data_IF_279857262517
#
_entry.id   IF_279857262517
#
_cell.length_a   1.000
_cell.length_b   1.000
_cell.length_c   1.000
_cell.angle_alpha   90.00
_cell.angle_beta   90.00
_cell.angle_gamma   90.00
#
_symmetry.space_group_name_H-M   'P 1'
#
loop_
_entity.id
_entity.type
_entity.pdbx_description
1 polymer ?
#
# COMPACT_ATOMS: atom_id res chain seq x y z
N UNK A 1 -12.37 0.86 -0.50
CA UNK A 1 -11.97 1.80 -0.25
C UNK A 1 -10.59 1.56 -1.32
N UNK A 2 -9.93 3.02 -1.30
CA UNK A 2 -8.71 3.19 -2.49
C UNK A 2 -8.01 2.99 -1.31
N UNK A 3 -6.59 2.22 -1.72
CA UNK A 3 -5.15 1.88 -0.89
C UNK A 3 -4.36 2.82 -1.46
N UNK A 4 -4.41 4.13 -0.99
CA UNK A 4 -2.75 4.96 -1.27
C UNK A 4 -1.68 4.68 -0.84
N UNK A 5 -0.53 4.35 -1.99
CA UNK A 5 1.03 4.53 -1.29
C UNK A 5 1.88 5.47 -1.51
N UNK A 6 2.42 5.98 -1.16
CA UNK A 6 3.67 6.87 -1.67
C UNK A 6 4.70 6.40 -0.83
N UNK A 7 6.01 6.20 -1.79
CA UNK A 7 7.47 5.36 -1.56
C UNK A 7 8.05 6.72 -1.69
N UNK A 8 9.05 6.50 -0.99
CA UNK A 8 9.73 7.83 -0.61
C UNK A 8 10.98 7.06 -1.06
N UNK A 9 12.28 7.74 -1.37
CA UNK A 9 13.69 6.96 -0.58
C UNK A 9 13.99 6.54 0.85
N UNK A 10 13.20 6.97 2.02
CA UNK A 10 13.63 6.51 3.27
C UNK A 10 11.84 6.66 4.07
N UNK A 11 10.73 6.23 3.52
CA UNK A 11 9.43 6.23 4.14
C UNK A 11 8.96 6.02 3.16
N UNK A 12 8.02 4.80 3.35
CA UNK A 12 6.67 4.14 2.80
C UNK A 12 5.28 4.72 3.54
N UNK A 13 4.55 5.19 3.01
CA UNK A 13 3.17 5.89 3.56
C UNK A 13 2.20 4.56 3.19
N UNK A 14 1.28 4.49 3.59
CA UNK A 14 0.20 3.64 2.82
C UNK A 14 -1.19 4.42 4.19
N UNK A 15 -1.95 4.86 3.05
CA UNK A 15 -3.08 5.28 3.40
C UNK A 15 -4.64 4.29 2.63
N UNK A 16 -5.62 4.08 3.45
CA UNK A 16 -6.79 3.91 3.31
C UNK A 16 -7.93 5.43 2.93
N UNK A 17 -8.35 5.57 1.52
CA UNK A 17 -9.21 6.38 1.33
C UNK A 17 -10.53 5.73 1.40
N UNK A 18 -12.02 5.90 2.14
CA UNK A 18 -13.12 5.85 2.17
C UNK A 18 -14.05 6.59 1.24
N UNK A 19 -13.34 7.24 0.32
CA UNK A 19 -14.54 8.00 -0.69
C UNK A 19 -14.80 9.62 -0.29
N UNK A 20 -14.37 9.73 1.30
CA UNK A 20 -14.61 10.73 1.84
C UNK A 20 -13.27 12.01 2.64
N UNK A 21 -12.93 10.76 2.88
CA UNK A 21 -11.23 10.97 4.01
C UNK A 21 -10.32 9.67 4.04
N UNK A 22 -9.31 9.89 4.79
CA UNK A 22 -8.40 8.98 4.72
C UNK A 22 -9.08 8.46 6.40
N UNK A 23 -9.44 6.92 5.85
CA UNK A 23 -9.57 6.53 7.61
C UNK A 23 -8.33 5.63 7.75
N UNK A 24 -7.22 5.45 7.60
CA UNK A 24 -6.27 5.20 8.38
C UNK A 24 -5.02 5.29 7.80
N UNK A 25 -3.76 5.65 8.42
CA UNK A 25 -2.38 6.01 7.21
C UNK A 25 -1.54 4.89 8.45
N UNK A 26 -0.03 4.22 7.97
CA UNK A 26 0.48 3.70 7.96
C UNK A 26 1.48 3.96 7.66
N UNK A 27 2.71 3.79 8.36
CA UNK A 27 4.41 4.23 7.25
C UNK A 27 5.17 3.35 7.60
N UNK A 28 6.16 2.77 7.24
CA UNK A 28 6.99 1.99 7.15
C UNK A 28 8.53 2.68 6.71
N UNK A 29 9.90 2.12 6.71
CA UNK A 29 11.34 2.39 6.07
C UNK A 29 10.99 1.95 4.78
N UNK A 30 11.25 2.55 3.91
CA UNK A 30 11.63 2.11 2.79
C UNK A 30 12.88 0.85 2.78
N UNK A 31 12.46 -0.14 1.98
CA UNK A 31 13.44 -1.19 1.82
C UNK A 31 13.42 -1.60 0.91
N UNK A 32 14.13 -1.77 -0.50
CA UNK A 32 14.02 -2.55 -1.30
C UNK A 32 13.75 -4.38 -1.76
N UNK A 33 14.22 -4.35 -0.64
CA UNK A 33 14.39 -6.10 -0.63
C UNK A 33 13.23 -6.79 0.07
N UNK A 34 11.73 -5.63 0.02
CA UNK A 34 10.26 -5.93 0.99
C UNK A 34 9.81 -6.65 -0.51
N UNK A 35 9.07 -7.81 -0.05
CA UNK A 35 8.40 -8.81 -1.24
C UNK A 35 6.85 -8.40 -0.61
N UNK A 36 6.25 -8.18 -1.95
CA UNK A 36 4.97 -8.17 -1.73
C UNK A 36 3.98 -8.98 -0.37
N UNK A 37 4.51 -10.37 -0.25
CA UNK A 37 4.11 -11.25 0.68
C UNK A 37 4.15 -10.10 1.68
N UNK A 38 5.84 -9.75 2.30
CA UNK A 38 6.09 -8.57 3.20
C UNK A 38 5.45 -7.86 3.67
N UNK A 39 4.91 -7.14 3.00
CA UNK A 39 4.00 -5.59 3.12
C UNK A 39 2.81 -6.44 3.44
N UNK A 40 1.87 -7.21 2.36
CA UNK A 40 0.76 -7.65 2.70
C UNK A 40 -0.13 -7.91 4.32
N UNK A 41 1.35 -8.98 4.40
CA UNK A 41 1.26 -9.63 6.43
C UNK A 41 1.84 -8.36 7.32
N UNK A 42 2.13 -7.43 7.07
CA UNK A 42 2.16 -6.04 7.88
C UNK A 42 1.29 -5.65 7.56
N UNK A 43 0.71 -5.01 6.79
CA UNK A 43 -0.40 -4.10 6.54
C UNK A 43 -1.82 -4.65 7.08
N UNK A 44 -2.13 -6.08 6.58
CA UNK A 44 -3.15 -6.58 7.35
C UNK A 44 -3.07 -6.62 8.53
N UNK A 45 -1.90 -7.21 9.58
CA UNK A 45 -1.62 -6.98 11.12
C UNK A 45 -2.32 -5.44 11.41
N UNK A 46 -1.77 -4.38 10.90
CA UNK A 46 -2.23 -3.33 11.01
C UNK A 46 -3.75 -3.08 11.02
N UNK A 47 -4.37 -3.49 9.63
CA UNK A 47 -5.88 -2.54 9.51
C UNK A 47 -6.44 -3.78 10.31
N UNK A 48 -6.33 -5.43 10.84
CA UNK A 48 -6.64 -5.87 11.50
C UNK A 48 -6.76 -5.33 13.26
N UNK A 49 -5.68 -5.09 13.21
CA UNK A 49 -5.24 -3.95 14.99
C UNK A 49 -6.23 -2.69 15.14
N UNK A 50 -6.37 -2.54 13.67
CA UNK A 50 -7.28 -0.83 13.85
C UNK A 50 -8.67 -0.89 13.76
N UNK A 51 -8.66 -2.33 13.57
CA UNK A 51 -10.27 -3.04 13.30
C UNK A 51 -10.73 -2.27 12.03
N UNK A 52 -9.89 -2.35 11.18
CA UNK A 52 -10.54 -2.03 9.77
C UNK A 52 -10.23 -3.36 8.91
N UNK A 53 -11.38 -3.72 8.03
CA UNK A 53 -11.45 -4.75 7.44
C UNK A 53 -11.60 -4.26 6.36
N UNK A 54 -11.05 -3.11 5.51
CA UNK A 54 -11.90 -3.02 3.89
C UNK A 54 -11.59 -3.94 3.01
N UNK A 55 -12.10 -3.64 1.92
CA UNK A 55 -12.33 -4.28 0.93
C UNK A 55 -11.63 -2.73 0.01
N UNK A 56 -10.74 -3.06 -0.05
CA UNK A 56 -9.42 -2.22 -1.05
C UNK A 56 -10.10 -2.84 -2.79
N UNK A 57 -10.53 -2.05 -3.03
CA UNK A 57 -10.98 -1.93 -4.47
C UNK A 57 -10.58 -1.45 -5.67
N UNK A 58 -9.30 -0.30 -5.15
CA UNK A 58 -8.62 -0.04 -6.28
C UNK A 58 -6.72 0.62 -5.51
N UNK A 59 -6.35 1.33 -6.20
CA UNK A 59 -5.08 1.33 -5.85
C UNK A 59 -4.45 2.51 -6.34
N UNK A 60 -3.51 3.31 -5.84
CA UNK A 60 -2.32 4.25 -6.36
C UNK A 60 -1.12 4.27 -5.53
N UNK A 61 0.06 4.23 -6.75
CA UNK A 61 1.17 3.95 -6.06
C UNK A 61 2.10 5.51 -6.53
N UNK A 62 2.23 5.99 -5.75
CA UNK A 62 3.13 7.23 -6.33
C UNK A 62 4.31 6.72 -6.11
N UNK A 63 6.16 6.96 -6.71
CA UNK A 63 7.00 6.26 -6.29
C UNK A 63 7.52 7.21 -6.62
N UNK A 64 9.27 7.49 -6.56
CA UNK A 64 10.42 7.76 -7.31
C UNK A 64 11.48 6.93 -7.16
N UNK A 65 10.73 5.49 -6.82
CA UNK A 65 11.90 4.29 -6.64
C UNK A 65 11.79 3.01 -7.26
N UNK A 66 11.93 2.99 -8.75
CA UNK A 66 11.45 1.98 -9.40
C UNK A 66 11.47 0.26 -8.97
N UNK A 67 12.36 0.08 -8.09
CA UNK A 67 12.65 -1.19 -7.60
C UNK A 67 11.54 -1.75 -6.91
N UNK A 68 11.22 -0.48 -6.03
CA UNK A 68 9.96 -0.43 -4.91
C UNK A 68 8.83 -1.27 -5.28
N UNK A 69 8.32 0.01 -7.00
CA UNK A 69 7.04 -0.41 -7.63
C UNK A 69 6.64 -1.69 -7.86
N UNK A 70 7.57 -2.59 -8.37
CA UNK A 70 7.15 -3.78 -8.71
C UNK A 70 6.76 -4.64 -7.87
N UNK A 71 7.08 -4.26 -6.39
CA UNK A 71 6.57 -5.12 -5.32
C UNK A 71 5.75 -4.26 -5.13
N UNK A 72 5.19 -3.66 -5.06
CA UNK A 72 3.90 -2.65 -4.74
C UNK A 72 3.03 -2.95 -5.67
N UNK A 73 3.27 -3.17 -6.86
CA UNK A 73 2.16 -3.65 -7.62
C UNK A 73 1.63 -5.02 -7.58
N UNK A 74 2.89 -6.28 -7.41
CA UNK A 74 2.26 -7.59 -7.21
C UNK A 74 1.73 -7.72 -5.96
N UNK A 75 1.87 -6.65 -4.77
CA UNK A 75 1.14 -6.19 -3.40
C UNK A 75 -0.62 -5.91 -4.01
N UNK A 76 -0.52 -5.27 -5.12
CA UNK A 76 -2.48 -4.83 -4.74
C UNK A 76 -2.78 -5.92 -6.03
N UNK A 77 -2.12 -6.66 -7.05
CA UNK A 77 -3.07 -7.70 -7.77
C UNK A 77 -3.14 -8.80 -7.40
N UNK A 78 -1.69 -9.23 -6.18
CA UNK A 78 -1.69 -10.85 -5.51
C UNK A 78 -3.18 -10.40 -4.31
N UNK A 79 -2.43 -9.18 -3.54
CA UNK A 79 -3.33 -10.20 -2.32
C UNK A 79 -4.58 -8.85 -2.20
N UNK A 80 -4.76 -7.93 -3.12
CA UNK A 80 -5.56 -6.96 -3.09
C UNK A 80 -7.01 -6.97 -4.21
N UNK A 81 -6.27 -8.25 -5.85
CA UNK A 81 -6.82 -8.44 -6.60
C UNK A 81 -7.50 -7.04 -7.70
N UNK A 82 -6.28 -6.00 -7.34
CA UNK A 82 -6.79 -4.60 -8.05
C UNK A 82 -5.43 -4.36 -9.41
N UNK A 83 -5.77 -3.61 -9.81
CA UNK A 83 -4.74 -3.10 -10.85
C UNK A 83 -4.63 -1.96 -10.51
N UNK A 84 -3.12 -1.29 -9.83
CA UNK A 84 -3.01 0.02 -9.28
C UNK A 84 -2.53 0.98 -10.17
N UNK A 85 -2.90 2.61 -10.01
CA UNK A 85 -2.71 3.09 -10.90
C UNK A 85 -0.91 3.89 -10.65
N UNK A 86 -0.16 4.20 -11.38
CA UNK A 86 1.18 4.18 -10.38
C UNK A 86 1.27 5.83 -11.20
N UNK A 87 1.96 6.60 -10.22
CA UNK A 87 2.27 8.16 -10.84
C UNK A 87 3.65 7.75 -10.11
N UNK A 88 4.84 8.56 -10.98
CA UNK A 88 6.11 8.91 -10.69
C UNK A 88 6.61 10.00 -11.12
#
# INVERSE_FOLDING_TARGET
MLLAIDCGNTNTVFALWDGARFAATWRMATDHRRTADEYFVWLKALMDLGGHAPRVTGAVISSTVPRVVFNLRVLCSRHFGCRPLVVG
#
